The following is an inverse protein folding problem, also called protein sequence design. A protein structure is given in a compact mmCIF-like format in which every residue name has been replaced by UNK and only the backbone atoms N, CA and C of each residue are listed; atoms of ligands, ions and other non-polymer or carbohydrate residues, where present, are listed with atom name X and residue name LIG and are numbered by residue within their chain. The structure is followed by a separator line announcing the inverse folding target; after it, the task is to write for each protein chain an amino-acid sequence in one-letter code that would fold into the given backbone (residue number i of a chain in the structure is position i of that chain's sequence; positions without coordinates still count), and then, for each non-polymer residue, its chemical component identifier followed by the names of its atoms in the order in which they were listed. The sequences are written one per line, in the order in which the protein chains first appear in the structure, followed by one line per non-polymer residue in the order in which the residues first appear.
data_IF_437305834788
#
_entry.id   IF_437305834788
#
_cell.length_a   1.000
_cell.length_b   1.000
_cell.length_c   1.000
_cell.angle_alpha   90.00
_cell.angle_beta   90.00
_cell.angle_gamma   90.00
#
_symmetry.space_group_name_H-M   'P 1'
#
loop_
_entity.id
_entity.type
_entity.pdbx_description
1 polymer ?
#
# COMPACT_ATOMS: atom_id res chain seq x y z
N UNK A 1 -21.99 -3.26 14.29
CA UNK A 1 -20.97 -3.77 13.24
C UNK A 1 -21.68 -2.90 12.32
N UNK A 2 -21.31 -2.15 10.93
CA UNK A 2 -21.68 -1.30 10.16
C UNK A 2 -21.76 -1.83 8.90
N UNK A 3 -22.46 -1.83 8.08
CA UNK A 3 -22.30 -2.28 6.69
C UNK A 3 -21.30 -1.29 5.88
N UNK A 4 -20.91 -1.67 4.86
CA UNK A 4 -20.29 -1.08 3.99
C UNK A 4 -21.01 -0.60 2.63
N UNK A 5 -22.06 0.54 2.89
CA UNK A 5 -22.84 0.93 2.16
C UNK A 5 -24.29 -0.22 1.48
N UNK A 6 -24.15 -0.45 0.37
CA UNK A 6 -24.74 -1.88 0.26
C UNK A 6 -24.29 -3.32 -0.35
N UNK A 7 -22.41 -3.13 0.20
CA UNK A 7 -22.24 -4.72 0.30
C UNK A 7 -22.50 -5.72 1.09
N UNK A 8 -22.29 -6.95 1.21
CA UNK A 8 -22.49 -7.96 2.71
C UNK A 8 -21.30 -7.49 3.40
N UNK A 9 -20.47 -6.66 3.48
CA UNK A 9 -19.36 -6.63 4.67
C UNK A 9 -19.46 -5.96 5.81
N UNK A 10 -19.19 -6.15 6.59
CA UNK A 10 -19.72 -5.36 7.88
C UNK A 10 -18.21 -4.73 8.53
N UNK A 11 -18.19 -3.32 9.49
CA UNK A 11 -16.98 -2.98 9.90
C UNK A 11 -17.42 -2.29 11.15
N UNK A 12 -16.29 -2.25 12.20
CA UNK A 12 -16.55 -1.25 13.44
C UNK A 12 -16.94 0.04 13.20
N UNK A 13 -17.86 0.90 14.08
CA UNK A 13 -18.13 2.26 13.24
C UNK A 13 -17.42 3.10 13.15
N UNK A 14 -15.95 2.88 13.96
CA UNK A 14 -14.72 4.20 14.48
C UNK A 14 -13.17 2.90 13.81
N UNK A 15 -12.68 4.02 12.72
CA UNK A 15 -11.19 3.31 12.60
C UNK A 15 -10.33 4.04 13.25
N UNK A 16 -9.78 3.11 14.66
CA UNK A 16 -8.35 4.47 15.04
C UNK A 16 -7.25 4.45 14.22
N UNK A 17 -6.89 6.13 14.38
CA UNK A 17 -5.90 5.71 13.67
C UNK A 17 -4.53 5.86 14.27
N UNK A 18 -3.55 5.58 13.76
CA UNK A 18 -2.26 4.70 14.68
C UNK A 18 -1.34 6.17 14.49
N UNK A 19 -1.14 7.44 13.26
CA UNK A 19 -0.39 8.56 13.09
C UNK A 19 0.31 9.16 14.66
N UNK A 20 -0.19 9.18 15.56
CA UNK A 20 0.09 10.03 16.75
C UNK A 20 1.81 8.62 17.17
N UNK A 21 1.18 7.60 17.23
CA UNK A 21 2.35 6.82 17.66
C UNK A 21 3.47 6.92 17.22
N UNK A 22 4.53 6.57 17.93
CA UNK A 22 5.96 7.00 17.34
C UNK A 22 6.16 8.54 17.26
N UNK A 23 5.27 9.32 16.93
CA UNK A 23 5.21 10.81 17.09
C UNK A 23 5.27 11.71 18.19
N UNK A 24 4.02 11.99 18.52
CA UNK A 24 3.08 12.60 19.94
C UNK A 24 3.06 11.66 20.37
N UNK A 25 2.74 10.24 20.37
CA UNK A 25 2.79 9.57 21.57
C UNK A 25 4.06 8.77 21.43
N UNK A 26 4.46 8.48 22.88
CA UNK A 26 5.56 7.37 23.22
C UNK A 26 5.19 6.03 23.28
N UNK A 27 5.92 4.78 23.29
CA UNK A 27 5.79 3.65 22.83
C UNK A 27 4.79 2.80 23.56
N UNK A 28 4.76 3.34 25.50
CA UNK A 28 4.09 3.14 26.39
C UNK A 28 2.69 3.20 26.40
N UNK A 29 2.61 5.03 25.81
CA UNK A 29 1.31 5.35 25.64
C UNK A 29 0.69 4.81 24.42
N UNK A 30 1.23 4.83 23.45
CA UNK A 30 0.90 4.14 22.52
C UNK A 30 0.00 2.80 22.10
N UNK A 31 0.78 1.66 23.38
CA UNK A 31 0.40 0.36 23.92
C UNK A 31 -0.98 0.57 24.41
N UNK A 32 -0.56 1.77 25.63
CA UNK A 32 -2.35 1.70 26.38
C UNK A 32 -3.24 2.45 25.51
N UNK A 33 -3.21 2.86 24.42
CA UNK A 33 -4.70 2.88 23.87
C UNK A 33 -4.76 2.19 22.71
N UNK A 34 -4.00 1.34 22.43
CA UNK A 34 -4.32 -0.08 21.63
C UNK A 34 -4.82 -1.35 22.26
N UNK A 35 -4.22 -1.79 23.76
CA UNK A 35 -5.00 -2.43 24.91
C UNK A 35 -6.45 -2.17 25.15
N UNK A 36 -6.75 -0.61 24.87
CA UNK A 36 -7.66 0.16 25.64
C UNK A 36 -8.72 -0.28 24.42
N UNK A 37 -8.33 0.06 22.82
CA UNK A 37 -9.44 0.41 21.67
C UNK A 37 -9.42 -1.08 21.15
N UNK A 38 -9.71 -2.05 21.40
CA UNK A 38 -10.07 -3.27 21.18
C UNK A 38 -10.39 -3.61 19.48
N UNK A 39 -9.98 -2.71 18.43
CA UNK A 39 -10.52 -2.63 17.22
C UNK A 39 -9.08 -1.74 16.79
N UNK A 40 -8.97 -2.21 15.14
CA UNK A 40 -8.22 -3.45 15.02
C UNK A 40 -7.41 -3.33 13.53
N UNK A 41 -6.80 -2.11 13.89
CA UNK A 41 -6.42 -1.55 11.89
C UNK A 41 -5.58 -0.40 12.61
N UNK A 42 -3.96 -0.63 11.54
CA UNK A 42 -2.86 0.51 11.50
C UNK A 42 -3.28 1.27 10.14
N UNK A 43 -2.96 2.23 9.54
CA UNK A 43 -3.19 2.66 7.90
C UNK A 43 -1.92 3.76 8.04
N UNK A 44 -0.86 2.84 7.74
CA UNK A 44 0.40 3.45 7.33
C UNK A 44 1.06 4.34 6.28
N UNK A 45 1.86 4.70 5.66
CA UNK A 45 2.06 5.06 4.35
C UNK A 45 3.09 3.86 3.77
N UNK A 46 2.35 3.08 3.21
CA UNK A 46 3.42 1.62 3.04
C UNK A 46 3.11 1.43 1.31
N UNK A 47 4.60 1.13 0.64
CA UNK A 47 4.40 0.50 -1.10
C UNK A 47 6.04 0.10 -1.35
N UNK A 48 6.16 -0.49 -2.41
CA UNK A 48 7.37 -0.80 -2.83
C UNK A 48 8.60 0.60 -3.01
N UNK A 49 8.06 1.54 -2.64
CA UNK A 49 9.13 2.73 -2.86
C UNK A 49 9.09 3.77 -1.38
N UNK A 50 8.21 2.83 -0.39
CA UNK A 50 7.85 3.40 1.01
C UNK A 50 8.18 2.17 2.10
N UNK A 51 9.41 1.77 2.36
CA UNK A 51 9.07 0.53 3.42
C UNK A 51 10.06 0.79 4.33
N UNK A 52 10.95 1.24 4.50
CA UNK A 52 11.64 1.24 5.72
C UNK A 52 10.45 2.31 6.83
N UNK A 53 10.14 3.39 6.92
CA UNK A 53 9.73 3.73 7.83
C UNK A 53 8.71 2.62 8.39
N UNK A 54 7.36 1.82 7.41
CA UNK A 54 6.66 1.11 8.71
C UNK A 54 7.36 -0.36 8.90
N UNK A 55 8.33 -0.53 8.15
CA UNK A 55 8.70 -2.26 8.26
C UNK A 55 9.72 -1.97 9.84
N UNK A 56 10.37 -1.16 9.46
CA UNK A 56 11.20 -0.89 11.28
C UNK A 56 10.56 -0.39 12.32
N UNK A 57 9.11 0.36 12.22
CA UNK A 57 9.20 1.29 13.37
C UNK A 57 7.92 0.34 13.72
N UNK A 58 6.77 0.50 13.02
CA UNK A 58 5.09 0.13 13.16
C UNK A 58 4.87 -1.34 12.66
N UNK A 59 5.81 -1.99 12.24
CA UNK A 59 5.05 -3.47 11.41
C UNK A 59 5.51 -4.65 12.50
N UNK A 60 6.79 -4.03 13.30
CA UNK A 60 6.88 -4.98 15.11
C UNK A 60 5.74 -4.74 15.94
N UNK A 61 5.18 -3.51 16.01
CA UNK A 61 3.72 -2.99 16.78
C UNK A 61 2.66 -3.63 16.54
N UNK A 62 2.91 -3.76 14.72
CA UNK A 62 0.88 -4.50 14.34
C UNK A 62 0.90 -5.87 14.39
N UNK A 63 2.60 -6.41 14.65
CA UNK A 63 2.68 -7.89 14.69
C UNK A 63 2.13 -8.03 16.01
N UNK A 64 2.98 -7.29 17.33
CA UNK A 64 2.76 -7.72 18.77
C UNK A 64 1.19 -7.29 19.45
N UNK A 65 0.53 -6.69 18.76
CA UNK A 65 -0.74 -6.33 18.98
C UNK A 65 -1.89 -6.67 18.18
N UNK A 66 -1.23 -7.93 16.93
CA UNK A 66 -2.43 -8.53 16.20
C UNK A 66 -3.41 -7.45 15.38
N UNK A 67 -2.81 -6.29 14.94
CA UNK A 67 -3.13 -5.45 14.10
C UNK A 67 -3.38 -5.67 12.73
N UNK A 68 -4.56 -5.24 12.24
CA UNK A 68 -4.95 -5.49 10.75
C UNK A 68 -4.21 -3.84 10.09
N UNK A 69 -3.45 -4.05 8.84
CA UNK A 69 -2.74 -3.36 8.07
C UNK A 69 -3.15 -2.54 6.90
N UNK A 70 -3.51 -1.37 6.59
CA UNK A 70 -4.55 -1.09 5.92
C UNK A 70 -3.39 0.26 5.14
N UNK A 71 -2.65 0.02 4.50
CA UNK A 71 -1.78 0.52 3.61
C UNK A 71 -2.38 1.89 2.73
N UNK A 72 -2.30 2.95 3.02
CA UNK A 72 -2.53 4.34 2.72
C UNK A 72 -0.69 4.82 1.46
N UNK A 73 -1.35 5.49 0.08
CA UNK A 73 -0.43 5.97 -0.73
C UNK A 73 -0.18 4.46 -1.52
N UNK A 74 -0.48 3.50 -1.81
CA UNK A 74 -0.42 1.93 -1.80
C UNK A 74 -0.03 2.10 -3.63
N UNK A 75 -0.16 3.18 -4.22
CA UNK A 75 0.25 3.14 -5.27
C UNK A 75 1.35 4.31 -5.66
N UNK A 76 1.64 5.21 -4.71
CA UNK A 76 2.42 6.26 -4.46
C UNK A 76 1.86 7.73 -5.39
N UNK A 77 0.51 7.96 -5.43
CA UNK A 77 0.05 9.09 -6.52
C UNK A 77 -0.64 8.44 -7.78
N UNK A 78 -0.06 7.39 -8.03
CA UNK A 78 -0.29 6.44 -9.58
C UNK A 78 0.96 6.24 -10.09
N UNK A 79 2.21 6.74 -9.21
CA UNK A 79 3.22 6.30 -10.19
C UNK A 79 3.58 4.63 -10.43
N UNK A 80 3.25 3.64 -9.38
CA UNK A 80 3.40 2.27 -9.19
C UNK A 80 2.29 1.70 -10.10
N UNK A 81 1.41 2.41 -10.66
CA UNK A 81 0.73 2.18 -11.69
C UNK A 81 1.09 1.87 -13.31
N UNK A 82 2.31 2.59 -13.22
CA UNK A 82 2.91 2.85 -14.66
C UNK A 82 2.58 4.42 -15.12
N UNK A 83 1.71 5.12 -14.48
CA UNK A 83 1.30 6.49 -15.18
C UNK A 83 2.67 7.31 -15.37
N UNK A 84 3.55 7.58 -14.41
CA UNK A 84 4.95 8.40 -14.62
C UNK A 84 5.82 7.46 -15.13
N UNK A 85 6.99 8.19 -16.23
CA UNK A 85 7.77 7.64 -16.53
C UNK A 85 9.26 8.44 -17.00
N UNK A 86 8.53 9.75 -17.53
CA UNK A 86 9.24 10.69 -17.78
C UNK A 86 8.92 12.01 -17.35
N UNK A 87 9.70 12.62 -16.98
CA UNK A 87 8.76 14.47 -16.92
C UNK A 87 7.66 15.04 -16.96
N UNK A 88 8.28 14.38 -18.81
CA UNK A 88 6.60 15.15 -19.64
C UNK A 88 5.45 14.36 -19.24
N UNK A 89 5.62 13.01 -18.87
CA UNK A 89 4.14 12.41 -18.60
C UNK A 89 2.99 13.33 -17.19
N UNK A 90 3.94 13.85 -16.64
CA UNK A 90 3.22 14.90 -15.51
C UNK A 90 2.28 16.17 -15.88
N UNK A 91 2.65 16.77 -17.14
CA UNK A 91 1.53 17.53 -17.72
C UNK A 91 0.41 17.90 -17.37
N UNK A 92 -0.20 18.75 -16.32
CA UNK A 92 -1.59 18.61 -15.93
C UNK A 92 -2.13 17.89 -15.15
N UNK A 93 -1.27 16.72 -14.85
CA UNK A 93 -1.92 15.61 -13.39
C UNK A 93 -2.12 16.39 -12.27
N UNK A 94 -3.01 16.76 -11.32
CA UNK A 94 -3.31 16.69 -10.04
C UNK A 94 -2.47 16.23 -8.95
N UNK A 95 -1.69 15.05 -9.46
CA UNK A 95 -0.88 14.27 -8.18
C UNK A 95 0.38 14.51 -8.98
N UNK A 96 1.25 15.45 -9.72
CA UNK A 96 2.13 15.35 -10.28
C UNK A 96 2.96 15.57 -8.95
N UNK A 97 3.35 16.61 -8.36
CA UNK A 97 4.29 17.16 -7.32
C UNK A 97 4.53 15.64 -6.71
N UNK A 98 3.87 15.22 -5.82
CA UNK A 98 4.04 14.01 -4.84
C UNK A 98 4.19 12.58 -5.49
N UNK A 99 4.39 12.64 -6.57
CA UNK A 99 4.47 11.55 -7.90
C UNK A 99 5.73 11.78 -8.62
N UNK A 100 6.49 13.25 -8.78
CA UNK A 100 7.26 13.18 -9.64
C UNK A 100 8.45 13.06 -8.70
N UNK A 101 8.56 13.20 -7.06
CA UNK A 101 9.79 12.81 -6.44
C UNK A 101 10.10 11.38 -6.84
N UNK A 102 9.83 10.21 -6.82
CA UNK A 102 9.91 8.91 -7.40
C UNK A 102 10.40 8.61 -9.05
N UNK A 103 10.70 9.58 -9.60
CA UNK A 103 11.57 9.60 -11.31
C UNK A 103 12.23 9.88 -10.84
N UNK A 104 13.28 8.97 -10.06
CA UNK A 104 14.45 8.43 -10.09
C UNK A 104 15.38 6.99 -10.53
N UNK A 105 16.50 6.64 -10.91
CA UNK A 105 16.64 5.69 -11.03
C UNK A 105 16.32 4.73 -10.35
N UNK A 106 16.11 4.81 -8.96
CA UNK A 106 15.70 3.83 -7.71
C UNK A 106 14.16 3.57 -8.59
N UNK A 107 13.15 4.34 -8.28
CA UNK A 107 12.14 4.45 -8.73
C UNK A 107 11.38 3.68 -10.36
N UNK A 108 12.31 4.35 -11.27
CA UNK A 108 11.84 3.65 -12.18
C UNK A 108 12.71 2.00 -12.55
N UNK A 109 13.53 1.79 -11.75
CA UNK A 109 13.90 0.41 -11.25
C UNK A 109 12.89 -0.28 -10.66
N UNK A 110 12.29 0.29 -10.18
CA UNK A 110 10.83 -0.65 -9.57
C UNK A 110 9.53 -0.67 -10.34
N UNK A 111 9.54 0.41 -11.44
CA UNK A 111 9.16 0.31 -12.19
C UNK A 111 9.07 -0.95 -13.44
N UNK A 112 10.08 -1.35 -13.68
CA UNK A 112 10.51 -1.80 -14.82
C UNK A 112 10.32 -3.82 -13.95
N UNK A 113 10.70 -3.24 -12.75
CA UNK A 113 10.01 -4.86 -11.95
C UNK A 113 8.53 -5.08 -11.63
N UNK A 114 8.00 -4.09 -11.59
CA UNK A 114 6.24 -4.47 -12.14
C UNK A 114 5.74 -4.19 -13.32
N UNK A 115 6.55 -4.53 -14.29
CA UNK A 115 6.59 -4.65 -15.70
C UNK A 115 6.52 -5.62 -15.69
N UNK A 116 7.82 -6.23 -15.99
CA UNK A 116 7.86 -7.77 -15.85
C UNK A 116 7.11 -8.64 -15.76
N UNK A 117 6.55 -8.31 -13.69
CA UNK A 117 5.71 -9.08 -13.16
C UNK A 117 4.40 -9.41 -13.90
N UNK A 118 4.46 -8.08 -14.18
CA UNK A 118 2.97 -8.22 -14.94
C UNK A 118 2.56 -8.32 -15.96
N UNK A 119 3.65 -8.52 -16.96
CA UNK A 119 3.24 -9.34 -18.32
C UNK A 119 3.79 -10.80 -17.85
N UNK A 120 4.36 -11.16 -17.28
CA UNK A 120 4.33 -12.62 -16.69
C UNK A 120 2.78 -13.22 -16.54
N UNK A 121 2.32 -12.32 -15.47
CA UNK A 121 0.80 -12.31 -15.24
C UNK A 121 -0.16 -12.34 -16.22
N UNK A 122 0.21 -10.97 -16.94
CA UNK A 122 -0.82 -10.23 -17.93
C UNK A 122 -1.82 -9.71 -17.59
N UNK A 123 -1.61 -8.75 -16.42
CA UNK A 123 -2.09 -8.02 -15.34
C UNK A 123 -1.49 -6.60 -15.99
N UNK A 124 -2.02 -5.36 -15.00
CA UNK A 124 -1.65 -4.15 -15.18
C UNK A 124 -0.27 -3.86 -13.98
N UNK A 125 0.41 -2.82 -13.96
CA UNK A 125 1.03 -2.40 -12.43
C UNK A 125 0.84 -2.34 -11.38
N UNK A 126 -0.13 -1.76 -11.40
CA UNK A 126 -0.95 -1.22 -10.51
C UNK A 126 -1.82 -2.96 -9.62
N UNK A 127 -2.17 -3.71 -10.76
CA UNK A 127 -2.14 -5.06 -9.83
C UNK A 127 -1.59 -5.38 -9.56
N UNK A 128 -0.13 -5.85 -9.30
CA UNK A 128 0.94 -6.29 -8.99
C UNK A 128 1.43 -5.58 -7.78
N UNK A 129 1.40 -4.46 -7.64
CA UNK A 129 1.57 -3.52 -6.89
C UNK A 129 0.72 -3.40 -5.46
N UNK A 130 -0.18 -3.67 -5.72
CA UNK A 130 -1.39 -3.97 -4.20
C UNK A 130 -1.34 -5.18 -4.40
N UNK A 131 -0.86 -6.38 -5.14
CA UNK A 131 -1.02 -7.76 -4.83
C UNK A 131 0.09 -8.08 -3.51
N UNK A 132 1.53 -7.55 -4.45
CA UNK A 132 2.65 -7.09 -3.60
C UNK A 132 2.36 -6.98 -2.17
N UNK A 133 1.10 -5.71 -1.92
CA UNK A 133 0.85 -5.37 0.03
C UNK A 133 0.11 -6.48 0.38
N UNK A 134 -0.46 -7.43 -0.36
CA UNK A 134 -1.24 -8.62 0.13
C UNK A 134 -0.58 -9.40 0.87
N UNK A 135 0.23 -9.85 0.20
CA UNK A 135 1.80 -10.92 0.26
C UNK A 135 3.10 -10.50 2.25
N UNK A 136 2.05 -9.02 2.31
CA UNK A 136 3.29 -8.51 3.07
C UNK A 136 2.12 -8.93 5.13
N UNK A 137 3.25 -9.42 5.89
CA UNK A 137 2.47 -9.70 7.20
C UNK A 137 1.69 -8.77 7.78
N UNK A 138 0.33 -8.86 8.37
CA UNK A 138 -0.31 -8.27 8.80
C UNK A 138 -1.42 -7.50 7.77
N UNK A 139 -0.66 -7.44 6.53
CA UNK A 139 -1.85 -6.55 5.34
C UNK A 139 -3.02 -6.91 5.14
N UNK A 140 -4.31 -6.57 5.55
CA UNK A 140 -5.47 -6.85 5.43
C UNK A 140 -5.88 -6.36 4.53
N UNK A 141 -6.02 -5.12 3.70
CA UNK A 141 -6.70 -4.14 2.68
C UNK A 141 -5.92 -3.14 2.53
N UNK A 142 -5.17 -2.79 1.53
CA UNK A 142 -4.25 -2.10 0.71
C UNK A 142 -5.73 -1.07 0.64
N UNK A 143 -5.22 0.46 0.36
CA UNK A 143 -6.55 1.70 0.20
C UNK A 143 -5.80 2.50 -1.28
N UNK A 144 -6.52 2.04 -2.44
CA UNK A 144 -6.88 2.64 -3.69
C UNK A 144 -7.41 3.58 -4.37
N UNK A 145 -7.26 4.56 -4.82
CA UNK A 145 -8.52 5.06 -5.20
C UNK A 145 -8.38 4.92 -6.94
N UNK A 146 -9.62 4.99 -7.12
CA UNK A 146 -10.26 5.39 -9.13
C UNK A 146 -10.05 6.50 -8.86
N UNK A 147 -10.31 7.15 -10.39
CA UNK A 147 -10.96 8.75 -10.38
C UNK A 147 -12.30 8.25 -12.01
N UNK A 148 -11.82 7.34 -12.30
CA UNK A 148 -12.57 6.63 -13.51
C UNK A 148 -12.77 5.33 -13.45
N UNK A 149 -13.99 4.70 -14.37
CA UNK A 149 -14.57 3.03 -14.48
C UNK A 149 -13.10 2.23 -14.63
N UNK A 150 -12.66 2.72 -15.59
CA UNK A 150 -11.84 1.82 -16.65
C UNK A 150 -10.55 1.84 -15.70
N UNK A 151 -10.08 2.37 -14.25
CA UNK A 151 -9.17 2.23 -13.38
C UNK A 151 -9.75 0.54 -12.44
N UNK A 152 -10.72 0.54 -11.54
CA UNK A 152 -11.61 -0.08 -11.38
C UNK A 152 -11.21 -1.47 -11.76
N UNK A 153 -11.29 -2.18 -12.92
CA UNK A 153 -10.37 -3.74 -13.26
C UNK A 153 -9.24 -4.38 -12.65
N UNK A 154 -8.47 -3.09 -12.85
CA UNK A 154 -6.85 -3.22 -12.47
C UNK A 154 -7.05 -3.14 -10.53
N UNK A 155 -7.51 -2.61 -10.06
CA UNK A 155 -7.76 -2.43 -8.64
C UNK A 155 -8.30 -3.79 -8.01
N UNK A 156 -9.55 -4.52 -8.90
CA UNK A 156 -10.09 -5.29 -8.14
C UNK A 156 -9.56 -6.92 -8.22
N UNK A 157 -8.91 -6.66 -9.69
CA UNK A 157 -7.40 -8.06 -10.18
C UNK A 157 -6.41 -8.39 -8.78
N UNK A 158 -6.22 -7.33 -8.12
CA UNK A 158 -5.63 -7.58 -6.92
C UNK A 158 -5.90 -8.24 -5.61
N UNK A 159 -6.60 -8.13 -5.76
CA UNK A 159 -7.81 -9.72 -4.65
C UNK A 159 -7.51 -11.23 -5.08
N UNK A 160 -7.48 -11.02 -6.44
CA UNK A 160 -7.49 -12.42 -6.86
C UNK A 160 -6.35 -12.85 -7.86
N UNK A 161 -4.90 -11.77 -7.80
CA UNK A 161 -3.68 -12.16 -7.84
C UNK A 161 -2.89 -12.84 -7.03
N UNK A 162 -2.50 -14.41 -7.38
CA UNK A 162 -1.47 -14.17 -6.33
C UNK A 162 -0.16 -14.29 -7.32
N UNK A 163 0.88 -13.81 -6.43
CA UNK A 163 2.12 -13.84 -6.82
C UNK A 163 2.80 -14.85 -6.44
N UNK A 164 4.13 -15.44 -6.97
CA UNK A 164 4.61 -16.31 -6.60
C UNK A 164 5.96 -16.03 -6.11
N UNK A 165 6.85 -17.10 -5.31
CA UNK A 165 7.98 -16.57 -4.44
C UNK A 165 9.14 -15.44 -5.40
N UNK A 166 9.40 -16.17 -6.76
CA UNK A 166 10.16 -15.59 -7.62
C UNK A 166 9.81 -13.71 -7.87
N UNK A 167 8.24 -13.75 -8.24
CA UNK A 167 7.51 -12.49 -8.30
C UNK A 167 7.55 -11.76 -6.81
N UNK A 168 7.46 -12.20 -5.95
CA UNK A 168 7.64 -11.68 -4.55
C UNK A 168 9.29 -10.79 -4.66
N UNK A 169 10.00 -12.03 -4.75
CA UNK A 169 11.84 -11.57 -4.83
C UNK A 169 11.96 -10.72 -5.33
N UNK A 170 11.94 -10.89 -6.72
CA UNK A 170 11.71 -9.87 -7.86
C UNK A 170 11.55 -8.44 -7.18
N UNK A 171 10.14 -8.09 -6.66
CA UNK A 171 9.91 -6.76 -6.45
C UNK A 171 10.27 -6.95 -5.11
N UNK A 172 11.17 -7.43 -4.16
CA UNK A 172 11.39 -7.14 -2.94
C UNK A 172 12.97 -6.62 -2.93
N UNK A 173 13.85 -7.24 -3.94
CA UNK A 173 14.72 -6.47 -4.60
C UNK A 173 14.76 -5.63 -4.87
N UNK A 174 13.88 -5.27 -6.20
CA UNK A 174 14.02 -4.13 -7.02
C UNK A 174 13.34 -2.70 -5.62
N UNK A 175 12.64 -3.34 -4.75
CA UNK A 175 12.04 -1.91 -3.92
C UNK A 175 12.98 -2.42 -2.22
N UNK A 176 14.44 -2.55 -2.64
CA UNK A 176 15.22 -2.92 -0.98
C UNK A 176 15.52 -1.47 -0.86
N UNK A 177 15.38 -0.91 0.53
CA UNK A 177 15.60 0.38 1.33
C UNK A 177 17.00 0.42 1.96
#
# INVERSE_FOLDING_TARGET
MTAIGSSGLDVFPLGLGGNTFGWTSDRETSFAVLDAFVAVALQPHYNLLERASYETSLAPSAAEFGLGVLPYCALAGGFLAGKYRSAADHAGAARQPAAARYLTPAGLGVLAALDSVAADHGVSPATVALAWLLTRPGVVAPLASARTVEQLPALLASAALNLTPDDIAVLDEASAT
#
